data_IF_907476790581
#
_entry.id   IF_907476790581
#
_cell.length_a   1.000
_cell.length_b   1.000
_cell.length_c   1.000
_cell.angle_alpha   90.00
_cell.angle_beta   90.00
_cell.angle_gamma   90.00
#
_symmetry.space_group_name_H-M   'P 1'
#
loop_
_entity.id
_entity.type
_entity.pdbx_description
1 polymer ?
#
# COMPACT_ATOMS: atom_id res chain seq x y z
N UNK A 1 25.34 -15.47 -3.55
CA UNK A 1 23.77 -15.86 -2.86
C UNK A 1 22.61 -15.71 -2.78
N UNK A 2 22.38 -14.17 -3.69
CA UNK A 2 21.15 -13.90 -4.00
C UNK A 2 20.54 -13.38 -5.35
N UNK A 3 22.06 -13.92 -6.50
CA UNK A 3 21.26 -13.54 -8.10
C UNK A 3 21.10 -14.84 -8.79
N UNK A 4 21.19 -15.83 -7.34
CA UNK A 4 20.60 -17.12 -8.33
C UNK A 4 19.05 -17.38 -8.12
N UNK A 5 18.17 -16.84 -7.38
CA UNK A 5 16.67 -17.00 -7.49
C UNK A 5 16.02 -15.90 -8.29
N UNK A 6 16.40 -14.97 -9.04
CA UNK A 6 15.56 -14.55 -9.80
C UNK A 6 15.67 -15.16 -11.25
N UNK A 7 16.19 -15.97 -11.40
CA UNK A 7 16.85 -16.97 -12.76
C UNK A 7 15.32 -18.07 -12.79
N UNK A 8 14.75 -18.63 -11.67
CA UNK A 8 13.65 -19.29 -11.83
C UNK A 8 12.65 -19.33 -11.84
N UNK A 9 11.44 -18.22 -11.77
CA UNK A 9 10.43 -17.76 -12.32
C UNK A 9 9.77 -17.16 -13.50
N UNK A 10 10.40 -16.62 -14.08
CA UNK A 10 10.32 -15.65 -15.66
C UNK A 10 11.24 -15.32 -16.39
N UNK A 11 11.69 -15.90 -17.83
CA UNK A 11 12.35 -15.79 -18.59
C UNK A 11 12.67 -14.53 -19.12
N UNK A 12 12.86 -13.53 -18.39
CA UNK A 12 13.36 -12.17 -18.31
C UNK A 12 14.47 -11.94 -18.15
N UNK A 13 15.73 -11.86 -19.40
CA UNK A 13 17.02 -11.63 -19.57
C UNK A 13 17.37 -10.43 -18.35
N UNK A 14 18.17 -10.87 -17.78
CA UNK A 14 18.80 -9.49 -16.41
C UNK A 14 20.19 -9.23 -17.39
N UNK A 15 19.97 -7.86 -17.96
CA UNK A 15 21.38 -7.29 -18.17
C UNK A 15 21.34 -6.58 -17.39
N UNK A 16 23.26 -6.43 -16.68
CA UNK A 16 23.62 -5.50 -16.08
C UNK A 16 23.77 -4.35 -16.80
N UNK A 17 22.88 -3.30 -17.39
CA UNK A 17 23.84 -2.36 -18.28
C UNK A 17 25.33 -1.46 -18.46
N UNK A 18 26.02 -1.77 -18.76
CA UNK A 18 27.46 -1.14 -19.55
C UNK A 18 26.07 -0.34 -20.55
N UNK A 19 26.22 1.20 -21.04
CA UNK A 19 25.37 1.79 -21.82
C UNK A 19 25.35 1.20 -23.22
N UNK A 20 24.19 1.20 -23.60
CA UNK A 20 23.91 1.16 -24.78
C UNK A 20 22.27 0.96 -25.33
N UNK A 21 21.58 1.74 -26.29
CA UNK A 21 20.69 2.20 -26.75
C UNK A 21 19.51 0.71 -26.74
N UNK A 22 17.97 0.75 -26.37
CA UNK A 22 17.21 -0.04 -26.91
C UNK A 22 16.22 -0.55 -25.67
N UNK A 23 15.85 -0.41 -24.52
CA UNK A 23 14.53 -0.73 -24.18
C UNK A 23 14.25 -0.71 -22.78
N UNK A 24 13.31 0.18 -21.99
CA UNK A 24 12.80 0.55 -20.84
C UNK A 24 13.81 -0.22 -20.00
N UNK A 25 14.76 0.47 -19.16
CA UNK A 25 15.52 -0.12 -18.44
C UNK A 25 15.00 -0.20 -16.88
N UNK A 26 14.72 -0.96 -16.17
CA UNK A 26 14.05 -1.15 -15.15
C UNK A 26 15.37 -1.11 -13.94
N UNK A 27 15.39 0.23 -12.92
CA UNK A 27 16.53 0.11 -12.51
C UNK A 27 16.35 -1.11 -11.04
N UNK A 28 17.62 -1.47 -10.63
CA UNK A 28 17.71 -2.47 -9.62
C UNK A 28 16.79 -2.54 -8.44
N UNK A 29 16.78 -1.36 -8.26
CA UNK A 29 15.93 -0.08 -7.17
C UNK A 29 14.44 -0.76 -7.55
N UNK A 30 14.04 -0.73 -8.36
CA UNK A 30 12.73 -1.23 -9.04
C UNK A 30 12.03 -2.82 -8.79
N UNK A 31 13.44 -3.56 -9.01
CA UNK A 31 13.31 -4.93 -9.00
C UNK A 31 13.12 -5.46 -7.77
N UNK A 32 13.92 -4.42 -6.49
CA UNK A 32 13.69 -4.91 -5.14
C UNK A 32 12.90 -4.48 -4.53
N UNK A 33 12.28 -3.61 -5.34
CA UNK A 33 11.10 -2.95 -4.64
C UNK A 33 9.54 -4.19 -5.16
N UNK A 34 10.04 -4.86 -5.68
CA UNK A 34 8.63 -5.54 -6.51
C UNK A 34 9.09 -7.26 -6.06
N UNK A 35 10.11 -7.57 -5.54
CA UNK A 35 10.72 -8.85 -5.07
C UNK A 35 11.44 -8.80 -3.13
N UNK A 36 11.34 -9.79 -3.10
CA UNK A 36 11.88 -10.32 -1.71
C UNK A 36 10.92 -9.52 -0.51
N UNK A 37 9.75 -9.70 -0.68
CA UNK A 37 8.87 -9.70 0.47
C UNK A 37 9.05 -10.43 1.39
N UNK A 38 9.26 -10.63 2.55
CA UNK A 38 9.35 -11.54 3.75
C UNK A 38 8.17 -11.86 4.43
N UNK A 39 7.53 -12.78 4.67
CA UNK A 39 6.48 -13.12 5.52
C UNK A 39 6.22 -12.52 7.32
N UNK A 40 5.36 -12.15 7.55
CA UNK A 40 5.47 -11.31 8.90
C UNK A 40 4.11 -11.63 9.30
N UNK A 41 3.96 -12.11 10.52
CA UNK A 41 2.50 -12.08 11.17
C UNK A 41 2.18 -11.00 11.66
N UNK A 42 0.92 -10.52 12.02
CA UNK A 42 0.28 -9.53 12.14
C UNK A 42 0.91 -9.23 13.24
N UNK A 43 1.18 -10.10 14.48
CA UNK A 43 1.24 -9.36 15.51
C UNK A 43 2.51 -8.94 16.04
N UNK A 44 3.34 -8.66 14.54
CA UNK A 44 4.88 -8.23 14.65
C UNK A 44 4.77 -6.91 14.08
N UNK A 45 3.51 -6.43 13.71
CA UNK A 45 4.02 -5.32 13.75
C UNK A 45 3.98 -3.83 14.80
N UNK A 46 4.78 -3.41 14.48
CA UNK A 46 5.10 -2.45 15.40
C UNK A 46 4.42 -1.05 15.96
N UNK A 47 3.16 -1.63 16.25
CA UNK A 47 1.95 -0.60 16.92
C UNK A 47 0.70 -1.47 17.54
N UNK A 48 0.21 -0.51 18.39
CA UNK A 48 -1.03 -0.75 18.66
C UNK A 48 -2.33 -0.30 18.55
N UNK A 49 -2.25 0.78 17.42
CA UNK A 49 -3.02 1.70 16.46
C UNK A 49 -3.79 0.55 15.70
N UNK A 50 -5.18 1.22 15.32
CA UNK A 50 -6.15 0.80 14.41
C UNK A 50 -5.20 0.75 13.26
N UNK A 51 -5.24 -0.07 12.32
CA UNK A 51 -4.64 0.34 10.93
C UNK A 51 -5.84 0.02 10.07
N UNK A 52 -5.78 0.50 9.25
CA UNK A 52 -6.82 0.41 7.67
C UNK A 52 -5.18 -0.57 6.24
N UNK A 53 -5.64 -1.63 6.74
CA UNK A 53 -5.65 -2.22 5.48
C UNK A 53 -6.34 -2.55 4.67
N UNK A 54 -6.00 -1.92 2.95
CA UNK A 54 -6.44 -1.59 1.90
C UNK A 54 -6.07 -2.23 0.75
N UNK A 55 -7.01 -2.85 -0.28
CA UNK A 55 -6.23 -3.75 -1.40
C UNK A 55 -6.07 -2.69 -2.82
N UNK A 56 -4.80 -2.69 -3.38
CA UNK A 56 -4.46 -2.42 -4.30
C UNK A 56 -3.37 -2.91 -5.15
N UNK A 57 -4.21 -4.09 -5.61
CA UNK A 57 -3.65 -5.32 -6.92
C UNK A 57 -2.83 -4.41 -7.81
N UNK A 58 -3.21 -3.60 -8.56
CA UNK A 58 -1.77 -3.29 -9.55
C UNK A 58 -1.17 -2.45 -9.05
N UNK A 59 -0.74 -2.12 -7.39
CA UNK A 59 0.06 -1.17 -6.49
C UNK A 59 1.66 -1.09 -7.52
N UNK A 60 2.38 -2.30 -7.94
CA UNK A 60 3.54 -1.88 -8.63
C UNK A 60 3.31 -1.40 -10.15
N UNK A 61 2.83 -1.22 -10.54
CA UNK A 61 2.07 -0.25 -11.66
C UNK A 61 2.24 1.28 -11.73
N UNK A 62 1.79 1.33 -10.48
CA UNK A 62 1.72 2.71 -9.94
C UNK A 62 2.84 3.70 -9.75
N UNK A 63 2.98 4.97 -9.80
CA UNK A 63 3.57 6.45 -9.49
C UNK A 63 3.99 6.05 -7.77
N UNK A 64 5.09 6.41 -7.41
CA UNK A 64 5.15 6.29 -6.74
C UNK A 64 6.07 7.80 -5.85
N UNK A 65 5.28 8.38 -7.03
CA UNK A 65 5.94 9.86 -6.63
C UNK A 65 5.09 10.55 -5.41
N UNK A 66 5.29 11.16 -4.04
CA UNK A 66 5.00 11.56 -3.17
C UNK A 66 4.99 13.27 -3.25
N UNK A 67 5.60 14.18 -3.99
CA UNK A 67 5.74 15.52 -3.61
C UNK A 67 4.33 15.50 -3.87
N UNK A 68 3.14 15.19 -4.83
CA UNK A 68 1.58 15.69 -4.70
C UNK A 68 1.34 15.28 -3.47
N UNK A 69 0.68 16.49 -2.48
CA UNK A 69 -0.45 15.79 -1.94
C UNK A 69 -2.09 15.80 -2.81
N UNK A 70 -2.61 15.03 -2.08
CA UNK A 70 -3.75 14.44 -3.31
C UNK A 70 -4.83 15.38 -2.37
N UNK A 71 -5.67 15.74 -3.04
CA UNK A 71 -7.09 16.35 -2.48
C UNK A 71 -8.09 15.44 -1.70
N UNK A 72 -8.46 16.01 -0.62
CA UNK A 72 -9.52 14.97 -0.25
C UNK A 72 -10.65 14.59 -0.74
N UNK A 73 -11.02 15.48 -2.00
CA UNK A 73 -12.02 15.21 -2.94
C UNK A 73 -11.65 14.41 -3.44
N UNK A 74 -12.46 13.02 -3.89
CA UNK A 74 -12.12 11.61 -4.64
C UNK A 74 -12.50 12.16 -6.14
N UNK A 75 -13.32 12.67 -6.53
CA UNK A 75 -12.90 13.22 -7.95
C UNK A 75 -11.65 13.95 -8.62
N UNK A 76 -10.94 14.45 -7.66
CA UNK A 76 -9.94 14.87 -8.39
C UNK A 76 -8.90 13.93 -7.72
N UNK A 77 -8.58 13.04 -7.61
CA UNK A 77 -6.96 11.88 -7.21
C UNK A 77 -7.23 11.41 -8.26
N UNK A 78 -5.94 11.03 -7.86
CA UNK A 78 -4.89 10.40 -9.53
C UNK A 78 -5.13 9.31 -9.18
N UNK A 79 -5.70 8.21 -9.98
CA UNK A 79 -6.14 6.87 -10.18
C UNK A 79 -4.75 5.83 -10.49
N UNK A 80 -3.91 6.79 -10.98
CA UNK A 80 -2.36 6.66 -11.45
C UNK A 80 -1.17 6.13 -10.56
N UNK A 81 -1.75 6.75 -9.04
CA UNK A 81 -0.59 6.79 -7.77
C UNK A 81 -0.85 6.40 -6.56
N UNK A 82 -0.04 5.92 -6.00
CA UNK A 82 -0.23 4.85 -4.73
C UNK A 82 -0.62 5.86 -3.46
N UNK A 83 0.17 6.89 -3.34
CA UNK A 83 -0.61 7.15 -2.36
C UNK A 83 -1.79 7.48 -2.75
N UNK A 84 -2.06 8.41 -3.62
CA UNK A 84 -3.41 8.57 -3.77
C UNK A 84 -4.87 7.47 -3.87
N UNK A 85 -4.39 6.22 -4.49
CA UNK A 85 -5.06 5.24 -4.46
C UNK A 85 -5.06 4.67 -2.72
N UNK A 86 -4.06 4.66 -1.94
CA UNK A 86 -3.73 4.23 -0.36
C UNK A 86 -4.66 5.59 0.18
N UNK A 87 -4.60 6.56 0.28
CA UNK A 87 -5.45 7.38 1.06
C UNK A 87 -7.05 7.49 1.27
N UNK A 88 -7.00 7.06 -0.43
CA UNK A 88 -8.65 7.42 -0.42
C UNK A 88 -9.94 6.40 -1.06
N UNK A 89 -11.08 7.12 -0.73
CA UNK A 89 -12.42 6.25 -1.47
C UNK A 89 -12.66 4.96 -0.40
N UNK A 90 -12.53 4.79 0.75
CA UNK A 90 -12.39 3.60 1.50
C UNK A 90 -14.04 3.96 2.02
N UNK A 91 -14.69 3.10 1.66
CA UNK A 91 -16.08 2.25 2.72
C UNK A 91 -15.39 2.09 4.13
N UNK A 92 -16.23 2.43 5.06
CA UNK A 92 -15.56 2.77 6.93
C UNK A 92 -16.29 2.47 7.75
N UNK A 93 -16.82 1.98 8.62
CA UNK A 93 -17.90 2.40 9.68
C UNK A 93 -17.78 3.85 10.51
N UNK A 94 -18.35 4.08 10.51
CA UNK A 94 -18.85 5.44 11.37
C UNK A 94 -18.29 5.28 12.76
N UNK A 95 -18.01 4.30 13.17
CA UNK A 95 -17.44 3.82 14.39
C UNK A 95 -15.83 3.86 14.84
N UNK A 96 -15.52 3.14 13.48
CA UNK A 96 -14.18 3.35 13.45
C UNK A 96 -13.32 4.30 12.85
N UNK A 97 -13.82 5.26 12.16
CA UNK A 97 -12.98 6.49 11.28
C UNK A 97 -11.83 7.29 12.53
N UNK A 98 -12.57 7.56 13.51
CA UNK A 98 -11.18 8.06 14.70
C UNK A 98 -10.50 7.40 14.86
N UNK A 99 -10.60 6.09 14.73
CA UNK A 99 -9.36 5.49 15.62
C UNK A 99 -8.39 5.28 14.90
N UNK A 100 -7.99 5.72 13.63
CA UNK A 100 -7.58 4.97 12.43
C UNK A 100 -6.41 5.89 12.78
N UNK A 101 -5.26 5.11 12.60
CA UNK A 101 -3.97 5.47 12.70
C UNK A 101 -3.12 5.59 11.66
N UNK A 102 -2.94 4.74 11.09
CA UNK A 102 -2.54 4.52 10.11
C UNK A 102 -3.30 3.53 8.90
N UNK A 103 -2.88 3.75 7.66
CA UNK A 103 -3.26 3.03 6.70
C UNK A 103 -2.26 2.34 5.29
N UNK A 104 -2.72 0.81 5.56
CA UNK A 104 -1.60 0.73 4.49
C UNK A 104 -2.03 -0.14 3.46
N UNK A 105 -1.50 -0.07 2.33
CA UNK A 105 -1.93 -0.68 1.11
C UNK A 105 -0.96 -2.17 0.47
N UNK A 106 -2.31 -2.79 0.49
CA UNK A 106 -1.86 -4.41 0.38
C UNK A 106 -2.23 -4.78 -1.01
N UNK A 107 -1.30 -5.46 -1.76
CA UNK A 107 -1.33 -6.01 -3.14
C UNK A 107 -2.02 -7.87 -3.05
N UNK A 108 -2.92 -7.93 -3.13
CA UNK A 108 -3.58 -9.25 -2.78
C UNK A 108 -3.01 -10.14 -3.71
N UNK A 109 -2.65 -9.61 -4.92
CA UNK A 109 -2.09 -10.81 -5.73
C UNK A 109 -0.33 -11.01 -5.49
N UNK A 110 0.28 -10.31 -4.25
CA UNK A 110 1.55 -11.00 -4.16
C UNK A 110 1.63 -10.98 -2.46
N UNK A 111 0.88 -12.33 -2.52
CA UNK A 111 0.59 -12.84 -0.58
C UNK A 111 0.64 -11.32 0.21
N UNK A 112 -0.13 -10.67 -0.25
CA UNK A 112 -0.76 -10.02 0.82
C UNK A 112 0.72 -8.47 0.87
N UNK A 113 1.41 -8.58 0.19
CA UNK A 113 2.53 -7.80 0.32
C UNK A 113 2.57 -6.35 0.55
N UNK A 114 2.78 -5.75 1.63
CA UNK A 114 2.61 -4.12 1.87
C UNK A 114 3.35 -3.18 1.53
N UNK A 115 2.68 -2.22 -0.11
CA UNK A 115 3.65 -1.53 -0.67
C UNK A 115 3.50 0.13 0.03
N UNK A 116 2.48 -0.22 0.62
CA UNK A 116 2.86 1.36 1.24
C UNK A 116 1.98 1.47 2.36
N UNK A 117 2.34 2.54 3.55
CA UNK A 117 2.15 2.97 4.49
C UNK A 117 1.45 4.44 5.05
N UNK A 118 0.98 5.16 5.64
CA UNK A 118 1.07 6.49 5.73
C UNK A 118 0.51 6.17 7.49
N UNK A 119 0.80 7.20 8.12
CA UNK A 119 0.22 7.51 9.23
C UNK A 119 -0.58 8.62 8.95
N UNK A 120 -1.61 8.74 9.05
CA UNK A 120 -2.78 9.71 8.54
C UNK A 120 -3.31 10.77 9.83
N UNK A 121 -4.21 11.71 9.48
CA UNK A 121 -4.55 12.80 10.17
C UNK A 121 -5.77 12.71 10.46
N UNK A 122 -6.53 12.97 12.00
CA UNK A 122 -8.03 13.37 12.27
C UNK A 122 -8.72 13.39 11.44
N UNK A 123 -8.45 14.57 10.24
CA UNK A 123 -8.82 14.92 9.58
C UNK A 123 -8.87 14.36 8.16
N UNK A 124 -10.42 13.75 7.93
CA UNK A 124 -10.62 13.11 6.79
C UNK A 124 -11.58 13.97 5.79
N UNK A 125 -12.27 13.38 4.81
CA UNK A 125 -13.10 14.19 4.33
C UNK A 125 -14.19 12.79 4.05
N UNK A 126 -15.63 13.29 4.05
CA UNK A 126 -16.58 12.56 3.51
C UNK A 126 -17.49 12.27 2.25
N UNK A 127 -17.96 11.70 1.30
CA UNK A 127 -17.94 12.28 0.04
C UNK A 127 -19.32 10.85 -0.66
N UNK A 128 -19.53 10.12 0.22
CA UNK A 128 -20.75 9.38 -0.05
C UNK A 128 -21.23 8.86 1.63
N UNK A 129 -22.52 8.72 2.33
CA UNK A 129 -23.34 8.01 3.26
C UNK A 129 -23.90 7.23 2.48
N UNK A 130 -23.87 6.14 2.95
CA UNK A 130 -25.35 4.79 2.47
C UNK A 130 -25.85 4.39 3.58
N UNK A 131 -26.48 3.63 3.18
CA UNK A 131 -28.01 3.76 4.19
C UNK A 131 -27.58 2.64 5.45
N UNK A 132 -26.59 1.66 5.27
CA UNK A 132 -26.50 0.87 5.49
C UNK A 132 -25.54 1.44 7.13
N UNK A 133 -25.56 2.38 7.33
CA UNK A 133 -24.27 2.95 8.32
C UNK A 133 -23.20 2.89 7.97
N UNK A 134 -22.57 2.59 6.57
CA UNK A 134 -21.25 3.46 6.06
C UNK A 134 -21.18 4.52 5.37
N UNK A 135 -19.80 5.11 5.47
CA UNK A 135 -19.31 5.89 4.44
C UNK A 135 -18.38 6.18 3.85
N UNK A 136 -18.16 6.67 2.35
CA UNK A 136 -16.62 7.04 2.11
C UNK A 136 -16.15 7.80 2.50
N UNK A 137 -14.76 7.62 2.91
CA UNK A 137 -13.63 8.37 3.44
C UNK A 137 -12.83 8.55 2.28
N UNK A 138 -11.92 9.67 2.85
CA UNK A 138 -10.40 9.99 2.29
C UNK A 138 -9.96 10.46 2.85
N UNK A 139 -8.21 10.48 3.37
CA UNK A 139 -7.38 10.74 4.44
C UNK A 139 -6.30 11.95 4.04
N UNK A 140 -5.51 12.55 4.81
CA UNK A 140 -4.84 13.27 4.48
C UNK A 140 -3.40 12.38 4.89
N UNK A 141 -2.39 12.62 4.52
CA UNK A 141 -1.27 11.69 5.04
C UNK A 141 0.22 12.58 5.67
N UNK A 142 0.34 12.48 7.36
CA UNK A 142 1.15 12.81 7.88
C UNK A 142 2.67 12.84 7.91
N UNK A 143 2.95 12.10 7.50
CA UNK A 143 4.52 11.17 6.94
C UNK A 143 4.35 10.48 5.53
N UNK A 144 6.01 10.40 5.03
CA UNK A 144 6.41 9.78 4.05
C UNK A 144 5.68 8.28 3.88
N UNK A 145 5.90 7.36 3.17
CA UNK A 145 5.37 6.30 2.60
C UNK A 145 6.80 5.16 3.37
N UNK A 146 8.06 5.79 3.19
CA UNK A 146 8.98 5.15 3.83
C UNK A 146 9.31 5.11 4.99
N UNK A 147 9.18 5.86 5.54
CA UNK A 147 9.28 5.97 7.10
C UNK A 147 7.90 5.64 7.71
N UNK A 148 6.91 5.59 7.51
CA UNK A 148 5.97 4.59 8.02
C UNK A 148 6.05 3.30 7.75
N UNK A 149 6.68 2.90 6.73
CA UNK A 149 6.97 1.44 6.21
C UNK A 149 8.03 0.74 7.58
N UNK A 150 8.74 1.65 7.45
CA UNK A 150 9.93 1.48 8.46
C UNK A 150 9.52 1.20 10.18
N UNK A 151 9.15 2.31 10.68
CA UNK A 151 8.32 3.07 11.85
C UNK A 151 7.19 0.99 12.21
N UNK A 152 6.32 0.61 10.88
CA UNK A 152 5.35 -0.33 11.73
C UNK A 152 6.25 -1.54 11.31
N UNK A 153 7.37 -1.90 11.22
CA UNK A 153 8.13 -2.91 10.49
C UNK A 153 7.58 -3.72 9.53
N UNK A 154 7.18 -3.11 8.60
CA UNK A 154 6.52 -3.49 7.18
C UNK A 154 7.38 -3.48 5.86
N UNK A 155 8.37 -3.04 5.95
CA UNK A 155 9.08 -2.09 5.00
C UNK A 155 9.72 -3.84 4.42
N UNK A 156 9.64 -4.15 2.54
CA UNK A 156 9.71 -5.38 2.26
C UNK A 156 9.32 -6.21 3.00
N UNK A 157 7.56 -6.30 3.58
CA UNK A 157 6.90 -7.22 4.40
C UNK A 157 5.54 -7.72 3.99
N UNK A 158 5.11 -8.87 3.31
CA UNK A 158 3.76 -9.28 3.32
C UNK A 158 3.16 -10.05 4.50
N UNK A 159 2.18 -9.51 4.86
CA UNK A 159 1.12 -10.36 5.74
C UNK A 159 -0.29 -11.68 5.06
N UNK A 160 0.59 -12.66 5.07
CA UNK A 160 0.16 -13.51 4.92
C UNK A 160 -1.48 -14.07 5.61
N UNK A 161 -1.48 -13.55 7.40
CA UNK A 161 -2.78 -13.55 8.37
C UNK A 161 -3.40 -12.75 7.56
N UNK A 162 -3.54 -11.06 6.58
CA UNK A 162 -4.53 -10.55 6.72
C UNK A 162 -5.81 -11.23 6.07
N UNK A 163 -6.55 -11.09 6.29
CA UNK A 163 -8.13 -11.74 5.64
C UNK A 163 -9.24 -10.34 5.27
N UNK A 164 -9.39 -9.86 4.47
CA UNK A 164 -10.41 -9.00 3.91
C UNK A 164 -11.43 -10.02 3.41
N UNK A 165 -12.92 -9.40 4.55
CA UNK A 165 -14.17 -10.03 3.66
C UNK A 165 -14.63 -9.97 2.40
N UNK A 166 -15.65 -10.91 2.11
CA UNK A 166 -16.27 -10.88 1.04
C UNK A 166 -16.32 -9.80 0.36
N UNK A 167 -15.87 -9.23 -1.05
CA UNK A 167 -16.57 -8.29 -1.72
C UNK A 167 -15.73 -7.18 -0.90
N UNK A 168 -14.76 -6.93 0.48
CA UNK A 168 -14.84 -5.72 1.24
C UNK A 168 -12.96 -5.56 0.57
N UNK A 169 -12.80 -4.14 0.54
CA UNK A 169 -12.04 -3.54 -0.46
C UNK A 169 -10.65 -3.14 0.97
N UNK A 170 -11.44 -2.89 2.19
CA UNK A 170 -10.60 -2.74 3.61
C UNK A 170 -10.41 -3.93 4.30
N UNK A 171 -9.71 -3.91 5.24
CA UNK A 171 -9.42 -4.90 6.69
C UNK A 171 -8.82 -4.33 7.81
N UNK A 172 -9.51 -4.48 8.83
CA UNK A 172 -9.02 -3.48 9.93
C UNK A 172 -7.91 -4.50 10.62
N UNK A 173 -6.79 -4.14 11.22
CA UNK A 173 -6.01 -4.91 11.90
C UNK A 173 -5.84 -4.17 13.07
N UNK A 174 -5.46 -4.82 14.23
CA UNK A 174 -5.61 -4.43 15.67
C UNK A 174 -4.53 -4.94 16.24
N UNK A 175 -4.00 -4.91 16.56
CA UNK A 175 -3.50 -6.15 17.36
C UNK A 175 -3.31 -6.04 19.40
#
# INVERSE_FOLDING_TARGET
>A
LPIYYARLIQRLPLTNLVKGHGSKAMLVEDIEECFGFQPMSISEIATDELILAVKVRDAFRLSKDETKEYPLDDTLRDVNNLKSRTLGNWVIGRDKIHRIRYIIAVNTGADNAVVAAYKVSSKYSESKIFENGLTRYAFQALSSRKDTLKELNLYKKCLPGIKFGSGSAVAYINN
#
